data_IF_116242983836
#
_entry.id   IF_116242983836
#
_cell.length_a   1.000
_cell.length_b   1.000
_cell.length_c   1.000
_cell.angle_alpha   90.00
_cell.angle_beta   90.00
_cell.angle_gamma   90.00
#
_symmetry.space_group_name_H-M   'P 1'
#
loop_
_entity.id
_entity.type
_entity.pdbx_description
1 polymer ?
#
# COMPACT_ATOMS: atom_id res chain seq x y z
N UNK A 1 -22.23 -47.57 5.72
CA UNK A 1 -21.01 -47.17 6.42
C UNK A 1 -19.80 -46.45 5.48
N UNK A 2 -20.08 -44.90 5.59
CA UNK A 2 -19.55 -44.02 4.74
C UNK A 2 -18.05 -43.66 5.62
N UNK A 3 -17.17 -43.94 5.05
CA UNK A 3 -15.69 -43.31 5.22
C UNK A 3 -15.43 -41.74 5.01
N UNK A 4 -14.72 -41.18 5.62
CA UNK A 4 -14.40 -39.91 5.91
C UNK A 4 -12.87 -39.74 4.82
N UNK A 5 -13.26 -38.67 3.65
CA UNK A 5 -11.82 -38.84 2.83
C UNK A 5 -11.32 -37.52 3.83
N UNK A 6 -9.90 -38.02 4.28
CA UNK A 6 -9.24 -37.60 5.07
C UNK A 6 -8.74 -36.34 3.81
N UNK A 7 -9.11 -35.04 4.09
CA UNK A 7 -7.74 -34.38 3.35
C UNK A 7 -6.78 -33.76 3.96
N UNK A 8 -5.45 -33.79 3.26
CA UNK A 8 -3.90 -33.61 3.75
C UNK A 8 -4.15 -32.27 4.10
N UNK A 9 -3.16 -32.11 5.22
CA UNK A 9 -3.06 -31.02 5.78
C UNK A 9 -3.06 -29.57 4.80
N UNK A 10 -3.44 -28.69 5.09
CA UNK A 10 -2.81 -27.90 3.44
C UNK A 10 -1.47 -27.50 3.72
N UNK A 11 -0.36 -27.59 3.16
CA UNK A 11 0.92 -26.79 3.41
C UNK A 11 1.30 -25.83 4.12
N UNK A 12 2.20 -25.42 5.13
CA UNK A 12 2.11 -24.37 5.53
C UNK A 12 2.44 -23.08 4.80
N UNK A 13 1.40 -22.11 4.55
CA UNK A 13 1.81 -20.76 3.18
C UNK A 13 2.92 -20.53 3.46
N UNK A 14 3.91 -20.51 2.16
CA UNK A 14 5.17 -20.30 2.16
C UNK A 14 5.42 -18.85 2.78
N UNK A 15 6.35 -18.05 3.27
CA UNK A 15 6.39 -16.70 4.71
C UNK A 15 5.56 -15.46 3.47
N UNK A 16 4.83 -14.90 4.44
CA UNK A 16 4.79 -13.54 4.25
C UNK A 16 5.95 -13.45 4.91
N UNK A 17 6.78 -12.10 3.93
CA UNK A 17 8.09 -11.10 4.87
C UNK A 17 7.34 -10.35 5.81
N UNK A 18 7.91 -9.99 7.21
CA UNK A 18 7.51 -9.51 8.13
C UNK A 18 7.05 -7.66 7.85
N UNK A 19 6.02 -7.37 7.65
CA UNK A 19 5.33 -6.08 7.80
C UNK A 19 5.73 -5.02 8.67
N UNK A 20 6.47 -4.79 9.15
CA UNK A 20 7.09 -3.85 9.91
C UNK A 20 6.12 -2.73 9.73
N UNK A 21 5.17 -2.65 10.41
CA UNK A 21 4.24 -1.34 10.43
C UNK A 21 4.91 -0.45 11.39
N UNK A 22 4.67 0.90 10.84
CA UNK A 22 5.39 1.84 11.35
C UNK A 22 3.95 2.94 12.60
N UNK A 23 4.53 3.26 13.25
CA UNK A 23 3.51 4.00 14.07
C UNK A 23 4.16 5.69 14.34
N UNK A 24 3.10 6.74 14.07
CA UNK A 24 3.08 7.87 14.32
C UNK A 24 1.35 8.57 14.53
N UNK A 25 2.04 9.75 15.60
CA UNK A 25 1.01 10.47 15.79
C UNK A 25 1.11 11.84 15.82
N UNK A 26 0.38 11.97 15.01
CA UNK A 26 -0.39 13.30 14.52
C UNK A 26 -0.76 14.41 15.17
N UNK A 27 -0.02 15.41 15.84
CA UNK A 27 -0.77 15.74 16.76
C UNK A 27 -1.91 17.40 15.80
N UNK A 28 -2.63 18.04 15.99
CA UNK A 28 -3.07 18.70 15.44
C UNK A 28 -3.66 18.52 14.20
N UNK A 29 -3.78 17.70 13.44
CA UNK A 29 -3.95 16.76 11.90
C UNK A 29 -5.07 16.56 12.07
N UNK A 30 -6.26 16.55 11.06
CA UNK A 30 -7.96 16.19 10.87
C UNK A 30 -7.40 15.80 9.43
N UNK A 31 -6.08 15.84 8.44
CA UNK A 31 -6.18 14.52 7.29
C UNK A 31 -4.83 14.58 7.42
N UNK A 32 -4.26 13.24 5.73
CA UNK A 32 -3.34 13.64 5.99
C UNK A 32 -3.47 12.31 4.21
N UNK A 33 -2.39 13.19 3.30
CA UNK A 33 -1.95 12.89 2.13
C UNK A 33 -1.39 11.37 1.95
N UNK A 34 -1.51 10.50 1.90
CA UNK A 34 -0.79 8.88 1.90
C UNK A 34 0.02 9.47 -0.01
N UNK A 35 1.42 9.52 -0.16
CA UNK A 35 2.08 9.56 -1.49
C UNK A 35 3.21 9.03 -2.03
N UNK A 36 3.13 8.47 -2.82
CA UNK A 36 3.95 7.58 -2.99
C UNK A 36 4.24 7.99 -4.49
N UNK A 37 5.74 7.89 -4.90
CA UNK A 37 6.32 8.99 -6.02
C UNK A 37 7.24 7.19 -6.31
N UNK A 38 7.67 6.95 -7.94
CA UNK A 38 8.47 6.46 -8.58
C UNK A 38 9.83 7.23 -8.54
N UNK A 39 10.92 7.28 -8.34
CA UNK A 39 12.03 8.51 -8.38
C UNK A 39 13.89 7.27 -8.66
N UNK A 40 13.91 7.08 -9.54
CA UNK A 40 14.51 6.26 -10.28
C UNK A 40 15.45 6.90 -11.15
N UNK A 41 16.30 5.67 -12.22
CA UNK A 41 17.34 6.28 -13.51
C UNK A 41 16.42 6.53 -14.52
N UNK A 42 15.61 5.47 -15.00
CA UNK A 42 14.93 5.28 -16.06
C UNK A 42 13.55 5.14 -15.68
N UNK A 43 13.81 6.71 -16.49
CA UNK A 43 12.23 7.38 -16.71
C UNK A 43 11.56 6.85 -17.96
N UNK A 44 11.30 5.72 -18.02
CA UNK A 44 10.66 5.17 -19.02
C UNK A 44 9.62 3.95 -18.80
N UNK A 45 10.33 2.80 -17.34
CA UNK A 45 10.07 1.84 -17.03
C UNK A 45 10.20 1.61 -15.25
N UNK A 46 10.61 2.36 -14.64
CA UNK A 46 10.88 1.68 -13.25
C UNK A 46 9.48 0.64 -12.75
N UNK A 47 9.51 -0.17 -12.05
CA UNK A 47 8.52 -0.59 -11.21
C UNK A 47 8.80 -0.58 -9.94
N UNK A 48 7.57 -0.17 -9.59
CA UNK A 48 7.26 0.07 -7.90
C UNK A 48 6.16 -0.11 -7.72
N UNK A 49 5.78 -1.71 -6.99
CA UNK A 49 4.20 -2.51 -6.64
C UNK A 49 3.99 -1.61 -5.39
N UNK A 50 3.17 -1.26 -5.04
CA UNK A 50 2.91 -0.44 -3.75
C UNK A 50 1.70 -1.93 -3.35
N UNK A 51 1.63 -2.49 -2.15
CA UNK A 51 0.87 -3.27 -1.34
C UNK A 51 0.96 -2.50 -0.31
N UNK A 52 -0.41 -1.43 -0.02
CA UNK A 52 -0.02 -0.69 1.13
C UNK A 52 -0.92 -0.40 2.11
N UNK A 53 -1.08 -0.24 3.40
CA UNK A 53 -2.21 -0.79 4.21
C UNK A 53 -1.67 0.49 5.52
N UNK A 54 -2.20 1.54 5.39
CA UNK A 54 -2.49 2.03 6.30
C UNK A 54 -3.77 2.02 7.24
N UNK A 55 -3.17 1.65 8.77
CA UNK A 55 -4.32 1.35 9.74
C UNK A 55 -4.25 2.16 10.83
N UNK A 56 -5.29 2.97 11.34
CA UNK A 56 -5.29 3.40 13.03
C UNK A 56 -4.66 2.42 14.19
N UNK A 57 -4.37 2.30 14.71
CA UNK A 57 -4.29 1.92 15.98
C UNK A 57 -5.17 2.91 17.02
N UNK A 58 -5.99 2.18 17.58
CA UNK A 58 -6.80 2.67 18.76
C UNK A 58 -6.48 3.04 20.27
N UNK A 59 -6.96 3.29 20.28
CA UNK A 59 -6.50 4.36 22.15
C UNK A 59 -7.18 3.48 22.74
N UNK A 60 -6.83 2.48 24.16
CA UNK A 60 -7.52 2.19 25.29
C UNK A 60 -8.44 2.38 25.50
N UNK A 61 -9.72 1.96 25.30
CA UNK A 61 -10.67 3.13 25.64
C UNK A 61 -11.50 2.44 26.74
N UNK A 62 -11.40 1.46 27.20
CA UNK A 62 -11.61 1.00 28.61
C UNK A 62 -10.58 1.35 30.13
N UNK A 63 -9.31 1.53 29.56
CA UNK A 63 -8.87 2.40 30.53
C UNK A 63 -7.96 0.69 31.19
N UNK A 64 -8.30 -0.10 31.31
CA UNK A 64 -7.56 -1.50 31.85
C UNK A 64 -5.82 -1.71 31.70
N UNK A 65 -5.59 -0.65 30.78
CA UNK A 65 -3.90 -0.91 30.32
C UNK A 65 -3.37 -1.76 29.04
N UNK A 66 -4.26 -2.61 28.43
CA UNK A 66 -4.22 -2.99 27.60
C UNK A 66 -5.08 -2.33 26.40
N UNK A 67 -4.13 -1.85 24.96
CA UNK A 67 -4.70 -1.51 23.83
C UNK A 67 -5.91 -1.96 23.19
N UNK A 68 -6.23 -1.25 22.50
CA UNK A 68 -7.88 -1.60 21.95
C UNK A 68 -7.53 -2.73 20.90
N UNK A 69 -6.39 -2.17 19.89
CA UNK A 69 -5.38 -3.12 18.90
C UNK A 69 -4.90 -4.72 19.59
N UNK A 70 -4.84 -4.75 20.94
CA UNK A 70 -5.19 -5.96 22.08
C UNK A 70 -6.48 -6.53 22.16
N UNK A 71 -7.36 -5.93 22.29
CA UNK A 71 -8.66 -5.82 23.17
C UNK A 71 -9.81 -6.48 22.06
N UNK A 72 -9.12 -6.11 20.62
CA UNK A 72 -10.36 -6.17 19.67
C UNK A 72 -9.62 -6.33 18.20
N UNK A 73 -9.61 -7.17 17.05
CA UNK A 73 -9.04 -7.31 16.07
C UNK A 73 -9.45 -5.91 15.20
N UNK A 74 -9.48 -4.80 15.07
CA UNK A 74 -10.01 -3.80 14.51
C UNK A 74 -9.20 -2.29 13.89
N UNK A 75 -7.86 -2.58 13.56
CA UNK A 75 -7.49 -1.83 12.64
C UNK A 75 -8.12 -1.00 11.69
N UNK A 76 -8.90 -0.10 11.93
CA UNK A 76 -9.74 0.80 10.50
C UNK A 76 -8.54 0.99 9.64
N UNK A 77 -8.83 -0.12 8.71
CA UNK A 77 -8.35 0.51 7.37
C UNK A 77 -8.50 2.02 6.53
N UNK A 78 -7.83 3.00 6.54
CA UNK A 78 -8.12 3.91 6.30
C UNK A 78 -8.19 4.46 4.59
N UNK A 79 -7.34 3.58 4.09
CA UNK A 79 -7.15 3.41 2.37
C UNK A 79 -8.61 2.84 1.73
N UNK A 80 -8.87 3.68 1.02
CA UNK A 80 -10.31 2.95 -0.12
C UNK A 80 -8.81 2.34 -0.72
N UNK A 81 -9.34 1.03 -1.12
CA UNK A 81 -8.44 0.18 -2.35
C UNK A 81 -7.18 0.22 -2.00
N UNK A 82 -6.37 -0.25 -0.91
CA UNK A 82 -4.78 0.03 -0.38
C UNK A 82 -4.34 -1.06 -1.24
N UNK A 83 -4.97 -2.28 -1.64
CA UNK A 83 -4.24 -3.27 -2.52
C UNK A 83 -4.53 -3.47 -3.81
N UNK A 84 -4.97 -2.72 -4.51
CA UNK A 84 -5.18 -1.86 -5.52
C UNK A 84 -5.99 -2.92 -6.23
N UNK A 85 -6.98 -3.76 -5.73
CA UNK A 85 -8.14 -4.84 -6.30
C UNK A 85 -9.12 -4.30 -7.12
N UNK A 86 -9.41 -2.79 -6.79
CA UNK A 86 -10.54 -1.88 -8.18
C UNK A 86 -9.59 -1.15 -8.98
N UNK A 87 -10.29 -0.91 -10.27
CA UNK A 87 -11.03 -2.12 -11.22
C UNK A 87 -10.17 -3.50 -11.11
N UNK A 88 -10.69 -4.33 -11.17
CA UNK A 88 -10.67 -5.61 -11.14
C UNK A 88 -10.28 -6.25 -12.59
N UNK A 89 -8.97 -6.65 -13.52
CA UNK A 89 -8.29 -6.94 -14.56
C UNK A 89 -8.03 -8.44 -15.08
N UNK A 90 -9.03 -9.02 -14.26
CA UNK A 90 -9.37 -10.52 -14.81
C UNK A 90 -8.58 -11.30 -13.82
N UNK A 91 -8.82 -12.69 -14.41
CA UNK A 91 -8.33 -14.19 -13.47
C UNK A 91 -7.29 -14.49 -14.14
N UNK A 92 -6.58 -13.52 -15.65
CA UNK A 92 -5.52 -13.60 -16.57
C UNK A 92 -4.19 -13.29 -16.07
N UNK A 93 -2.82 -14.26 -16.19
CA UNK A 93 -1.56 -13.37 -15.76
C UNK A 93 -0.97 -12.58 -16.87
N UNK A 94 -1.53 -11.07 -16.77
CA UNK A 94 -0.80 -10.02 -17.30
C UNK A 94 -0.86 -8.61 -16.92
N UNK A 95 -0.92 -7.65 -17.79
CA UNK A 95 -0.96 -6.08 -17.75
C UNK A 95 -1.81 -5.58 -18.40
N UNK A 96 -2.40 -4.38 -17.78
CA UNK A 96 -3.61 -3.96 -18.04
C UNK A 96 -3.43 -1.88 -17.80
N UNK A 97 -3.31 -1.51 -18.85
CA UNK A 97 -3.53 0.05 -18.71
C UNK A 97 -4.50 0.78 -18.68
N UNK A 98 -5.18 0.84 -17.08
CA UNK A 98 -6.68 1.05 -16.57
C UNK A 98 -6.20 2.70 -16.73
N UNK A 99 -7.49 3.83 -17.11
CA UNK A 99 -8.25 5.20 -16.67
C UNK A 99 -7.27 5.73 -14.97
N UNK A 100 -6.40 6.12 -14.82
CA UNK A 100 -5.73 6.49 -13.64
C UNK A 100 -7.08 6.76 -12.25
N UNK A 101 -7.97 7.73 -13.21
CA UNK A 101 -9.60 8.03 -12.58
C UNK A 101 -10.80 6.72 -12.28
N UNK A 102 -9.74 5.44 -12.81
CA UNK A 102 -10.96 4.21 -12.64
C UNK A 102 -10.47 3.59 -11.59
N UNK A 103 -8.92 3.94 -10.82
CA UNK A 103 -8.29 3.23 -9.73
C UNK A 103 -9.25 4.01 -8.46
N UNK A 104 -9.86 3.25 -7.32
CA UNK A 104 -11.05 3.86 -6.32
C UNK A 104 -9.73 4.32 -5.60
N UNK A 105 -10.17 5.40 -4.81
CA UNK A 105 -9.57 6.04 -3.64
C UNK A 105 -7.91 6.66 -4.20
N UNK A 106 -7.71 6.76 -5.63
CA UNK A 106 -6.17 7.06 -5.96
C UNK A 106 -6.70 8.04 -6.79
N UNK A 107 -5.29 9.13 -6.92
CA UNK A 107 -5.19 10.08 -7.88
C UNK A 107 -3.56 9.39 -8.43
N UNK A 108 -3.47 9.86 -9.83
CA UNK A 108 -2.30 9.53 -10.36
C UNK A 108 -2.09 10.36 -11.34
N UNK A 109 -0.63 10.89 -11.29
CA UNK A 109 -0.40 12.22 -12.20
C UNK A 109 -0.39 11.91 -13.50
N UNK A 110 -0.04 10.54 -13.78
CA UNK A 110 0.10 9.88 -15.22
C UNK A 110 -1.65 9.31 -16.00
N UNK A 111 -1.96 9.86 -16.69
CA UNK A 111 -3.08 9.52 -16.96
C UNK A 111 -3.93 8.17 -17.13
N UNK A 112 -3.00 7.25 -17.03
CA UNK A 112 -3.37 5.79 -17.34
C UNK A 112 -2.05 5.37 -15.45
N UNK A 113 -2.94 4.08 -15.54
CA UNK A 113 -2.17 3.51 -14.02
C UNK A 113 -1.93 1.52 -14.38
N UNK A 114 -0.78 1.33 -14.67
CA UNK A 114 -0.39 -0.25 -15.24
C UNK A 114 -1.03 -1.14 -13.85
N UNK A 115 -1.66 -1.93 -14.50
CA UNK A 115 -2.34 -2.72 -13.19
C UNK A 115 -1.59 -4.33 -13.82
N UNK A 116 -1.17 -4.95 -12.95
CA UNK A 116 -0.14 -6.45 -12.88
C UNK A 116 -1.19 -7.14 -12.24
N UNK A 117 -0.98 -8.20 -12.97
CA UNK A 117 -2.53 -9.48 -12.46
C UNK A 117 -2.19 -10.70 -12.33
N UNK A 118 -1.94 -11.45 -11.08
CA UNK A 118 -2.00 -12.16 -10.98
C UNK A 118 -0.48 -12.92 -10.96
N UNK A 119 0.24 -12.33 -10.69
CA UNK A 119 1.86 -12.76 -10.74
C UNK A 119 2.68 -12.50 -11.61
N UNK A 120 2.37 -11.89 -12.74
CA UNK A 120 3.18 -11.40 -13.93
C UNK A 120 4.32 -10.98 -13.54
N UNK A 121 5.30 -11.74 -14.19
CA UNK A 121 6.94 -11.39 -14.12
C UNK A 121 7.59 -12.11 -13.17
N UNK A 122 6.43 -12.91 -12.03
CA UNK A 122 7.24 -13.57 -10.83
C UNK A 122 7.00 -12.59 -9.45
N UNK A 123 5.65 -11.57 -10.05
CA UNK A 123 5.73 -10.53 -9.35
C UNK A 123 4.44 -10.73 -8.19
N UNK A 124 4.28 -11.99 -7.52
CA UNK A 124 2.71 -12.34 -7.17
C UNK A 124 2.41 -11.36 -6.02
N UNK A 125 1.17 -10.57 -6.02
CA UNK A 125 0.10 -9.71 -5.03
C UNK A 125 0.49 -9.84 -3.57
N UNK A 126 1.02 -8.66 -3.12
CA UNK A 126 1.24 -9.25 -1.13
C UNK A 126 -0.02 -9.35 -0.75
N UNK A 127 -1.39 -9.11 -1.48
CA UNK A 127 -2.76 -9.52 -1.27
C UNK A 127 -3.49 -9.44 -2.39
N UNK A 128 -4.82 -9.88 -2.07
CA UNK A 128 -5.97 -9.67 -3.23
C UNK A 128 -5.26 -10.83 -4.84
N UNK A 129 -5.47 -10.05 -5.91
CA UNK A 129 -5.03 -10.86 -7.10
C UNK A 129 -4.43 -9.62 -7.97
N UNK A 130 -3.83 -8.17 -7.74
CA UNK A 130 -2.82 -7.24 -8.33
C UNK A 130 -2.24 -6.82 -7.54
N UNK A 131 -1.59 -5.97 -8.42
CA UNK A 131 -0.75 -5.02 -8.26
C UNK A 131 -0.88 -3.51 -9.10
N UNK A 132 -0.42 -2.50 -8.58
CA UNK A 132 -0.13 -1.31 -9.89
C UNK A 132 1.38 -0.97 -9.81
N UNK A 133 1.64 -0.81 -11.13
CA UNK A 133 2.99 -0.32 -10.96
C UNK A 133 3.62 1.17 -11.01
N UNK A 134 4.03 1.82 -9.98
CA UNK A 134 4.44 2.96 -10.01
C UNK A 134 5.26 3.35 -11.46
N UNK A 135 5.23 4.13 -12.04
CA UNK A 135 5.97 4.29 -13.31
C UNK A 135 5.82 3.85 -14.47
N UNK A 136 4.34 2.92 -14.63
CA UNK A 136 4.56 2.43 -15.85
C UNK A 136 4.02 2.63 -16.95
N UNK A 137 3.63 4.26 -17.36
CA UNK A 137 3.26 5.05 -18.30
C UNK A 137 4.69 5.90 -18.54
N UNK A 138 5.65 6.54 -17.09
CA UNK A 138 5.95 7.65 -17.50
C UNK A 138 6.48 7.95 -15.68
N UNK A 139 7.38 8.80 -15.23
CA UNK A 139 7.15 8.98 -13.73
C UNK A 139 6.00 9.46 -13.37
N UNK A 140 5.55 8.77 -12.39
CA UNK A 140 4.38 9.18 -11.70
C UNK A 140 4.37 9.18 -10.08
N UNK A 141 3.05 9.84 -9.56
CA UNK A 141 2.87 10.12 -8.18
C UNK A 141 1.43 9.32 -8.01
N UNK A 142 1.33 8.66 -7.26
CA UNK A 142 -0.10 8.01 -6.48
C UNK A 142 -0.05 8.91 -5.19
N UNK A 143 -1.21 9.61 -5.00
CA UNK A 143 -1.77 9.77 -3.59
C UNK A 143 -3.54 9.65 -3.46
N UNK A 144 -3.34 9.69 -2.14
CA UNK A 144 -4.65 9.49 -1.54
C UNK A 144 -4.88 10.64 0.04
N UNK A 145 -6.07 11.46 0.20
CA UNK A 145 -6.07 11.91 1.31
C UNK A 145 -6.93 10.71 2.20
N UNK A 146 -6.56 10.95 3.44
CA UNK A 146 -7.46 9.84 4.47
C UNK A 146 -7.51 10.94 5.54
N UNK A 147 -9.01 10.74 6.06
CA UNK A 147 -9.39 11.50 7.58
C UNK A 147 -8.14 10.94 8.41
N UNK A 148 -7.86 11.76 9.31
CA UNK A 148 -7.41 11.35 10.59
C UNK A 148 -7.98 12.15 11.94
N UNK A 149 -8.36 11.22 13.00
CA UNK A 149 -8.55 12.19 14.22
C UNK A 149 -7.08 12.84 15.01
N UNK A 150 -6.94 14.52 15.14
CA UNK A 150 -6.33 15.12 16.08
C UNK A 150 -5.39 14.00 17.35
N UNK A 151 -4.27 13.88 17.34
CA UNK A 151 -3.75 12.46 18.08
C UNK A 151 -3.73 11.19 18.21
N UNK A 152 -4.43 10.41 17.09
CA UNK A 152 -5.13 9.39 16.64
C UNK A 152 -3.20 8.73 16.41
N UNK A 153 -3.18 7.76 16.78
CA UNK A 153 -2.06 6.89 16.26
C UNK A 153 -2.20 6.36 15.15
N UNK A 154 -0.99 6.89 13.91
CA UNK A 154 -1.67 6.12 12.52
C UNK A 154 -0.11 5.25 12.65
N UNK A 155 -1.03 3.48 12.27
CA UNK A 155 0.27 2.36 11.60
C UNK A 155 0.06 2.90 10.33
N UNK A 156 0.98 2.74 10.05
CA UNK A 156 1.32 2.41 8.35
C UNK A 156 2.25 1.44 7.99
N UNK A 157 2.27 0.21 6.93
CA UNK A 157 2.78 -0.37 6.27
C UNK A 157 2.32 -0.03 4.32
N UNK A 158 4.22 -0.57 3.92
CA UNK A 158 3.81 -0.13 2.20
C UNK A 158 5.01 -1.77 1.71
N UNK A 159 4.09 -2.63 1.30
CA UNK A 159 4.95 -3.95 0.31
C UNK A 159 5.39 -2.93 -0.76
N UNK A 160 6.79 -2.70 -0.93
CA UNK A 160 7.34 -2.49 -2.25
C UNK A 160 8.11 -3.65 -2.84
N UNK A 161 8.60 -3.51 -4.04
CA UNK A 161 9.28 -4.50 -5.29
C UNK A 161 9.80 -3.15 -6.00
N UNK A 162 11.53 -3.64 -6.11
CA UNK A 162 11.61 -3.03 -7.55
C UNK A 162 11.78 -3.91 -8.53
N UNK A 163 11.90 -2.67 -9.80
CA UNK A 163 11.87 -3.77 -10.99
C UNK A 163 13.33 -4.04 -11.36
N UNK A 164 14.45 -2.93 -11.36
CA UNK A 164 15.38 -2.88 -11.71
C UNK A 164 16.05 -2.77 -10.81
N UNK A 165 17.83 -2.83 -10.80
CA UNK A 165 18.98 -2.02 -9.78
C UNK A 165 18.53 -1.08 -9.80
N UNK A 166 18.41 0.08 -9.22
CA UNK A 166 19.07 0.99 -9.54
C UNK A 166 17.37 2.05 -9.15
N UNK A 167 16.21 1.81 -9.08
CA UNK A 167 15.15 2.16 -9.01
C UNK A 167 15.01 2.50 -7.62
N UNK A 168 14.13 3.43 -7.25
CA UNK A 168 13.84 3.98 -6.44
C UNK A 168 12.22 3.86 -6.15
N UNK A 169 11.65 4.50 -4.69
CA UNK A 169 10.55 4.84 -4.82
C UNK A 169 10.63 5.73 -3.22
N UNK A 170 9.69 6.75 -2.99
CA UNK A 170 9.44 7.30 -1.86
C UNK A 170 7.99 7.35 -1.55
N UNK A 171 8.04 7.14 0.24
CA UNK A 171 6.78 7.03 0.55
C UNK A 171 6.52 8.03 1.24
N UNK A 172 5.40 9.28 1.29
CA UNK A 172 5.39 10.23 2.14
C UNK A 172 3.93 10.44 2.47
N UNK A 173 3.94 11.05 4.28
CA UNK A 173 2.98 10.59 4.95
C UNK A 173 3.08 12.65 4.89
N UNK A 174 1.72 13.31 4.28
CA UNK A 174 1.82 14.86 3.93
C UNK A 174 0.46 15.70 4.80
N UNK A 175 0.90 16.44 5.82
CA UNK A 175 -0.46 16.80 6.10
C UNK A 175 -0.86 17.73 4.92
N UNK A 176 -2.39 18.13 5.26
CA UNK A 176 -3.17 19.48 4.54
C UNK A 176 -2.65 20.62 4.66
N UNK A 177 -1.79 21.38 3.69
CA UNK A 177 -1.52 23.11 4.14
C UNK A 177 -2.77 24.02 3.69
N UNK A 178 -2.61 24.51 4.52
CA UNK A 178 -3.59 26.26 4.18
C UNK A 178 -3.05 26.51 2.92
N UNK A 179 -4.30 26.64 2.11
CA UNK A 179 -4.28 27.84 0.85
C UNK A 179 -3.41 27.58 -0.31
N UNK A 180 -3.70 25.79 -0.41
CA UNK A 180 -2.99 25.25 -1.33
C UNK A 180 -1.57 24.90 -1.56
N UNK A 181 -0.86 25.68 -0.29
CA UNK A 181 0.43 24.86 -0.61
C UNK A 181 0.85 23.73 0.06
N UNK A 182 2.49 23.31 -0.57
CA UNK A 182 2.64 21.99 -0.49
C UNK A 182 3.28 22.20 1.29
N UNK A 183 2.60 21.04 2.37
CA UNK A 183 3.16 20.61 3.43
C UNK A 183 4.42 20.20 3.43
N UNK A 184 4.92 20.38 4.43
CA UNK A 184 6.70 19.57 4.59
C UNK A 184 5.68 18.07 5.25
N UNK A 185 6.16 16.80 4.39
CA UNK A 185 6.10 15.54 5.28
C UNK A 185 6.28 15.37 6.62
N UNK A 186 5.02 14.74 7.30
CA UNK A 186 5.71 14.21 8.82
C UNK A 186 6.09 12.77 9.05
N UNK A 187 6.34 12.30 7.83
CA UNK A 187 6.72 10.85 7.59
C UNK A 187 7.17 11.18 5.58
N UNK A 188 9.21 10.74 5.67
CA UNK A 188 9.47 10.51 4.27
C UNK A 188 10.42 9.36 4.44
N UNK A 189 10.44 8.51 3.95
CA UNK A 189 10.99 7.40 3.70
C UNK A 189 11.24 6.68 2.05
N UNK A 190 12.48 6.81 1.80
CA UNK A 190 12.77 5.76 0.94
C UNK A 190 12.51 4.32 1.07
N UNK A 191 11.79 3.61 -0.11
CA UNK A 191 11.80 2.31 -0.61
C UNK A 191 13.19 2.39 -1.57
N UNK A 192 13.87 1.43 -0.48
CA UNK A 192 15.10 0.26 -1.05
C UNK A 192 14.58 -0.92 -0.78
N UNK A 193 14.82 -1.74 -1.52
CA UNK A 193 13.97 -3.20 -1.84
C UNK A 193 14.93 -4.31 -2.79
N UNK A 194 14.14 -5.47 -2.72
CA UNK A 194 14.73 -6.38 -3.73
C UNK A 194 13.90 -6.11 -5.11
N UNK A 195 15.06 -6.76 -5.99
CA UNK A 195 14.23 -7.04 -7.84
C UNK A 195 13.34 -8.19 -7.69
N UNK A 196 12.93 -9.21 -6.49
CA UNK A 196 12.93 -10.75 -6.32
C UNK A 196 11.75 -10.76 -5.48
N UNK A 197 12.17 -9.95 -4.26
CA UNK A 197 11.10 -9.95 -3.33
C UNK A 197 10.62 -9.04 -2.74
N UNK A 198 9.54 -8.85 -2.19
CA UNK A 198 8.74 -7.67 -1.40
C UNK A 198 9.33 -7.72 -0.42
N UNK A 199 9.53 -6.06 0.08
CA UNK A 199 9.94 -5.65 1.68
C UNK A 199 9.08 -4.53 2.04
#
# INVERSE_FOLDING_TARGET
MSTPVDHPPQSPKRGVPSRAARRLRPVGLAAVAVVLMGAGADTTNEQGSVGGQVAAAGADHDGDGIDDATECHGSTELLVNGSFELPHTGPSVGYSLVASSAVAGWTNTEPTTEVWANGLLGAPPVDGTQIVELNGSGPSTLAQTVGVTPGQVLQWSVAYRLRSAGDRAILRLVPPAPGGATAAPIVEVALTGSTTEWT
#
